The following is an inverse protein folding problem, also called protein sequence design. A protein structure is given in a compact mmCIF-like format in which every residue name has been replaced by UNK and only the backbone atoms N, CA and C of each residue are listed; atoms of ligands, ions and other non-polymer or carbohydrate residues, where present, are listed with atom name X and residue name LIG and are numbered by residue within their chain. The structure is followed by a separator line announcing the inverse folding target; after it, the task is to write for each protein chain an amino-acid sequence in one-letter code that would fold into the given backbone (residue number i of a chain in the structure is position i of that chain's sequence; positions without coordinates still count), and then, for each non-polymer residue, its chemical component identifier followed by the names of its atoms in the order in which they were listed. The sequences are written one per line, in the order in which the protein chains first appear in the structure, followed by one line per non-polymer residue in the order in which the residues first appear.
data_IF_970458097352
#
_entry.id   IF_970458097352
#
_cell.length_a   1.000
_cell.length_b   1.000
_cell.length_c   1.000
_cell.angle_alpha   90.00
_cell.angle_beta   90.00
_cell.angle_gamma   90.00
#
_symmetry.space_group_name_H-M   'P 1'
#
loop_
_entity.id
_entity.type
_entity.pdbx_description
1 polymer ?
#
# COMPACT_ATOMS: atom_id res chain seq x y z
N UNK A 1 5.96 -1.83 35.60
CA UNK A 1 4.25 -1.61 34.05
C UNK A 1 5.46 -0.39 33.59
N UNK A 2 5.53 -0.40 32.37
CA UNK A 2 6.01 1.08 31.95
C UNK A 2 4.97 1.85 31.58
N UNK A 3 5.53 3.14 31.66
CA UNK A 3 4.67 4.51 31.32
C UNK A 3 4.09 4.37 29.88
N UNK A 4 2.76 4.62 29.46
CA UNK A 4 2.79 5.29 28.24
C UNK A 4 3.94 6.81 27.80
N UNK A 5 4.69 7.07 28.31
CA UNK A 5 5.48 8.05 27.70
C UNK A 5 6.56 7.47 27.67
N UNK A 6 6.82 6.13 27.76
CA UNK A 6 7.70 5.28 27.32
C UNK A 6 8.20 4.87 26.11
N UNK A 7 7.04 4.86 25.25
CA UNK A 7 6.73 3.94 24.28
C UNK A 7 6.60 5.71 22.94
N UNK A 8 7.45 5.46 22.20
CA UNK A 8 7.43 5.59 21.27
C UNK A 8 6.55 5.36 19.92
N UNK A 9 5.75 6.83 19.47
CA UNK A 9 4.76 5.80 18.82
C UNK A 9 4.70 7.14 17.13
N UNK A 10 4.43 6.38 15.93
CA UNK A 10 4.93 7.00 14.71
C UNK A 10 3.24 6.73 14.22
N UNK A 11 2.47 8.06 13.41
CA UNK A 11 1.97 7.75 12.47
C UNK A 11 2.26 7.79 11.33
N UNK A 12 1.63 6.73 11.09
CA UNK A 12 2.13 6.49 9.44
C UNK A 12 0.66 6.47 8.55
N UNK A 13 0.01 6.87 9.00
CA UNK A 13 -1.65 7.24 8.19
C UNK A 13 -1.23 8.64 7.17
N UNK A 14 -1.70 8.13 6.04
CA UNK A 14 -1.27 8.97 5.18
C UNK A 14 -2.85 10.28 5.26
N UNK A 15 -2.75 11.46 5.63
CA UNK A 15 -4.17 12.70 5.79
C UNK A 15 -5.07 12.51 4.31
N UNK A 16 -6.36 12.36 5.14
CA UNK A 16 -7.44 11.94 3.86
C UNK A 16 -8.01 12.58 3.35
N UNK A 17 -7.96 13.42 2.17
CA UNK A 17 -8.57 14.78 1.77
C UNK A 17 -9.68 14.60 0.39
N UNK A 18 -9.92 15.39 -0.18
CA UNK A 18 -10.69 15.33 -1.57
C UNK A 18 -9.82 14.88 -2.86
N UNK A 19 -8.22 15.17 -2.60
CA UNK A 19 -7.49 15.07 -3.46
C UNK A 19 -6.40 13.97 -2.72
N UNK A 20 -7.17 12.94 -1.83
CA UNK A 20 -6.30 11.45 -2.04
C UNK A 20 -7.05 10.66 -2.64
N UNK A 21 -6.16 10.26 -3.93
CA UNK A 21 -6.37 9.17 -4.66
C UNK A 21 -7.13 7.72 -4.11
N UNK A 22 -8.52 7.41 -4.94
CA UNK A 22 -8.59 6.32 -4.44
C UNK A 22 -8.24 5.02 -5.83
N UNK A 23 -8.42 3.79 -5.29
CA UNK A 23 -7.57 3.00 -6.26
C UNK A 23 -8.27 3.03 -7.19
N UNK A 24 -7.19 3.22 -8.71
CA UNK A 24 -8.02 3.46 -9.76
C UNK A 24 -9.56 2.34 -10.34
N UNK A 25 -10.26 3.53 -10.67
CA UNK A 25 -11.58 3.50 -11.39
C UNK A 25 -12.24 3.04 -10.06
N UNK A 26 -12.44 3.16 -9.12
CA UNK A 26 -12.90 3.19 -8.11
C UNK A 26 -13.72 4.63 -7.47
N UNK A 27 -14.84 4.74 -6.83
CA UNK A 27 -15.31 6.22 -6.93
C UNK A 27 -14.16 7.45 -5.70
N UNK A 28 -14.34 8.09 -6.63
CA UNK A 28 -13.04 9.34 -5.72
C UNK A 28 -14.06 9.76 -4.42
N UNK A 29 -13.36 9.86 -3.31
CA UNK A 29 -13.44 10.75 -1.77
C UNK A 29 -14.40 11.70 -2.66
N UNK A 30 -15.55 12.02 -1.73
CA UNK A 30 -16.44 13.19 -1.71
C UNK A 30 -16.75 14.01 -0.47
N UNK A 31 -16.47 15.13 -0.19
CA UNK A 31 -16.32 15.42 1.21
C UNK A 31 -17.39 16.84 0.98
N UNK A 32 -18.15 17.19 1.77
CA UNK A 32 -19.35 18.55 2.01
C UNK A 32 -19.34 18.36 3.66
N UNK A 33 -18.99 20.16 4.18
CA UNK A 33 -19.63 20.70 5.22
C UNK A 33 -21.72 20.38 5.45
N UNK A 34 -21.91 19.48 5.96
CA UNK A 34 -23.46 19.63 6.20
C UNK A 34 -23.50 20.97 7.60
N UNK A 35 -22.43 21.15 8.19
CA UNK A 35 -22.88 22.21 9.61
C UNK A 35 -21.65 22.84 9.47
N UNK A 36 -21.36 23.99 9.93
CA UNK A 36 -20.69 25.33 10.02
C UNK A 36 -21.21 25.36 11.25
N UNK A 37 -19.95 25.83 11.80
CA UNK A 37 -19.75 26.84 13.32
C UNK A 37 -20.34 27.87 13.39
N UNK A 38 -20.50 29.18 12.18
CA UNK A 38 -21.28 29.96 12.33
C UNK A 38 -22.87 29.71 12.14
N UNK A 39 -23.46 29.19 12.02
CA UNK A 39 -24.90 29.30 11.90
C UNK A 39 -25.16 27.90 13.02
N UNK A 40 -24.48 27.29 12.76
CA UNK A 40 -24.94 25.54 13.99
C UNK A 40 -24.10 25.61 15.63
N UNK A 41 -22.91 26.15 15.31
CA UNK A 41 -22.83 26.26 16.87
C UNK A 41 -21.05 25.02 16.78
N UNK A 42 -21.20 24.47 15.76
CA UNK A 42 -20.11 22.82 15.49
C UNK A 42 -20.21 23.01 13.63
N UNK A 43 -18.73 22.51 13.71
CA UNK A 43 -18.72 22.09 12.61
C UNK A 43 -19.29 20.32 11.99
N UNK A 44 -19.37 19.99 11.15
CA UNK A 44 -20.06 18.46 10.52
C UNK A 44 -19.29 18.31 9.22
N UNK A 45 -19.20 17.43 8.95
CA UNK A 45 -18.76 17.16 7.33
C UNK A 45 -19.38 15.69 7.12
N UNK A 46 -19.72 15.46 6.15
CA UNK A 46 -20.44 14.01 5.37
C UNK A 46 -19.29 13.62 4.59
N UNK A 47 -18.94 12.66 4.50
CA UNK A 47 -17.57 12.14 3.34
C UNK A 47 -18.29 10.54 3.01
N UNK A 48 -18.22 10.61 1.97
CA UNK A 48 -18.71 9.22 0.65
C UNK A 48 -17.37 8.88 0.10
N UNK A 49 -17.14 7.57 0.34
CA UNK A 49 -15.88 6.75 -0.27
C UNK A 49 -15.88 5.56 -0.44
N UNK A 50 -14.97 5.01 -0.97
CA UNK A 50 -14.88 3.37 -1.44
C UNK A 50 -14.05 2.98 -0.45
N UNK A 51 -13.95 1.74 0.31
CA UNK A 51 -12.85 1.03 1.48
C UNK A 51 -11.39 1.19 0.80
N UNK A 52 -11.14 1.44 -0.03
CA UNK A 52 -9.74 1.36 -0.44
C UNK A 52 -9.12 3.21 -0.96
N UNK A 53 -9.23 3.65 0.16
CA UNK A 53 -9.12 4.81 -0.22
C UNK A 53 -8.23 5.73 1.25
N UNK A 54 -6.98 6.72 1.18
CA UNK A 54 -6.03 6.31 1.73
C UNK A 54 -5.20 5.21 2.82
N UNK A 55 -4.74 5.44 3.80
CA UNK A 55 -4.55 4.08 4.83
C UNK A 55 -5.54 3.45 5.01
N UNK A 56 -5.40 2.32 4.51
CA UNK A 56 -6.86 1.47 4.92
C UNK A 56 -5.57 -0.29 5.29
N UNK A 57 -6.90 -1.02 5.39
CA UNK A 57 -6.64 -2.79 5.43
C UNK A 57 -7.28 -3.46 4.83
N UNK A 58 -6.90 -4.00 3.89
CA UNK A 58 -7.76 -4.94 2.79
C UNK A 58 -8.08 -6.38 4.23
N UNK A 59 -9.22 -6.73 4.58
CA UNK A 59 -9.69 -7.88 4.96
C UNK A 59 -9.37 -9.14 3.82
N UNK A 60 -10.08 -10.16 4.44
CA UNK A 60 -9.85 -11.45 3.78
C UNK A 60 -10.85 -11.87 2.97
N UNK A 61 -11.86 -10.85 3.01
CA UNK A 61 -13.09 -10.74 2.12
C UNK A 61 -13.41 -10.08 1.30
N UNK A 62 -12.01 -8.98 1.30
CA UNK A 62 -11.75 -8.28 -0.41
C UNK A 62 -11.27 -9.03 -1.61
N UNK A 63 -10.71 -10.55 -1.01
CA UNK A 63 -10.22 -11.15 -2.46
C UNK A 63 -11.08 -12.41 -2.48
N UNK A 64 -11.59 -12.72 -1.34
CA UNK A 64 -12.36 -14.14 -0.55
C UNK A 64 -13.96 -13.97 -0.18
N UNK A 65 -14.75 -14.04 -0.95
CA UNK A 65 -16.31 -13.83 -0.51
C UNK A 65 -16.54 -14.76 0.84
N UNK A 66 -16.01 -15.70 1.17
CA UNK A 66 -16.32 -16.86 2.16
C UNK A 66 -15.03 -16.24 3.07
N UNK A 67 -14.31 -15.44 3.07
CA UNK A 67 -13.28 -14.64 4.03
C UNK A 67 -14.16 -14.12 4.77
N UNK A 68 -13.18 -13.37 5.94
CA UNK A 68 -13.89 -12.84 7.34
C UNK A 68 -14.06 -11.66 7.15
N UNK A 69 -14.52 -10.83 7.17
CA UNK A 69 -14.60 -9.28 7.03
C UNK A 69 -13.34 -8.81 8.41
N UNK A 70 -13.70 -7.54 8.13
CA UNK A 70 -12.10 -6.45 8.55
C UNK A 70 -13.03 -6.84 10.36
N UNK A 71 -14.70 -6.40 10.52
CA UNK A 71 -15.02 -6.29 11.95
C UNK A 71 -15.10 -7.83 12.71
N UNK A 72 -14.87 -8.88 12.16
CA UNK A 72 -14.34 -9.88 12.74
C UNK A 72 -13.03 -10.83 12.97
N UNK A 73 -12.43 -9.76 12.32
CA UNK A 73 -10.76 -10.34 13.20
C UNK A 73 -10.54 -9.48 14.27
N UNK A 74 -9.67 -11.01 15.03
CA UNK A 74 -9.38 -10.44 16.44
C UNK A 74 -8.39 -8.63 16.48
N UNK A 75 -8.65 -8.31 17.05
CA UNK A 75 -7.11 -7.06 17.38
C UNK A 75 -5.79 -8.09 17.63
N UNK A 76 -5.91 -8.80 18.01
CA UNK A 76 -4.71 -9.71 18.58
C UNK A 76 -3.68 -9.69 17.09
N UNK A 77 -4.76 -10.33 16.22
CA UNK A 77 -4.00 -10.66 14.68
C UNK A 77 -3.78 -9.26 14.01
N UNK A 78 -4.10 -8.48 14.17
CA UNK A 78 -3.56 -6.69 14.01
C UNK A 78 -2.35 -6.29 14.34
N UNK A 79 -2.13 -6.59 15.60
CA UNK A 79 -0.88 -6.03 16.34
C UNK A 79 0.39 -7.44 17.05
N UNK A 80 1.07 -6.82 16.81
CA UNK A 80 2.55 -7.99 16.56
C UNK A 80 3.81 -7.18 16.73
N UNK A 81 4.72 -7.73 16.99
CA UNK A 81 5.68 -7.56 16.78
C UNK A 81 6.60 -7.37 15.22
N UNK A 82 7.52 -6.55 14.72
CA UNK A 82 7.39 -6.82 13.67
C UNK A 82 8.51 -5.87 13.12
N UNK A 83 8.62 -5.58 11.94
CA UNK A 83 9.91 -5.01 11.01
C UNK A 83 9.55 -4.16 9.89
N UNK A 84 10.12 -3.13 9.63
CA UNK A 84 10.44 -2.00 8.83
C UNK A 84 11.77 -2.33 8.03
N UNK A 85 11.91 -2.47 6.72
CA UNK A 85 12.56 -2.64 5.72
C UNK A 85 12.38 -1.49 4.63
N UNK A 86 13.56 -0.52 4.65
CA UNK A 86 13.79 0.62 3.66
C UNK A 86 14.55 -0.22 2.57
N UNK A 87 13.91 -0.05 1.28
CA UNK A 87 13.77 -0.40 0.18
C UNK A 87 14.21 0.66 -0.96
N UNK A 88 13.97 2.10 -0.13
CA UNK A 88 13.96 2.95 -1.08
C UNK A 88 15.28 3.47 -1.92
N UNK A 89 16.30 2.93 -1.56
CA UNK A 89 17.46 3.32 -2.12
C UNK A 89 17.98 2.34 -3.49
N UNK A 90 17.00 1.47 -3.63
CA UNK A 90 16.72 0.57 -4.77
C UNK A 90 15.54 0.74 -5.71
N UNK A 91 14.52 1.25 -4.93
CA UNK A 91 13.19 1.48 -5.62
C UNK A 91 13.48 2.62 -7.20
N UNK A 92 13.01 1.76 -8.19
CA UNK A 92 12.62 2.36 -9.47
C UNK A 92 11.22 2.16 -10.18
N UNK A 93 10.53 3.16 -10.67
CA UNK A 93 9.24 2.47 -11.60
C UNK A 93 8.97 1.42 -12.33
N UNK A 94 8.19 0.76 -11.66
CA UNK A 94 8.15 -0.37 -12.32
C UNK A 94 9.04 -1.27 -11.41
N UNK A 95 9.96 -1.18 -10.50
CA UNK A 95 11.09 -2.22 -9.82
C UNK A 95 10.00 -3.43 -9.54
N UNK A 96 11.27 -4.78 -8.99
CA UNK A 96 10.70 -6.06 -8.44
C UNK A 96 11.53 -5.93 -7.39
N UNK A 97 10.94 -6.32 -6.07
CA UNK A 97 12.06 -6.22 -4.65
C UNK A 97 11.47 -7.95 -4.71
N UNK A 98 12.46 -8.62 -4.01
CA UNK A 98 12.50 -10.17 -3.82
C UNK A 98 12.86 -10.56 -2.16
N UNK A 99 12.31 -11.48 -1.49
CA UNK A 99 12.62 -11.97 -0.12
C UNK A 99 14.32 -11.53 0.13
N UNK A 100 15.07 -11.31 -0.78
CA UNK A 100 16.72 -11.78 -0.47
C UNK A 100 17.15 -10.16 -0.46
N UNK A 101 16.35 -9.02 -1.03
CA UNK A 101 16.06 -7.72 -0.57
C UNK A 101 15.91 -7.68 0.61
N UNK A 102 14.84 -8.01 1.36
CA UNK A 102 14.53 -7.84 2.23
C UNK A 102 15.44 -8.32 3.55
N UNK A 103 15.28 -9.61 3.52
CA UNK A 103 16.38 -10.50 4.31
C UNK A 103 18.17 -10.13 4.46
N UNK A 104 18.30 -9.10 3.49
CA UNK A 104 19.80 -8.54 3.26
C UNK A 104 19.22 -7.41 4.46
N UNK A 105 18.30 -6.87 4.42
CA UNK A 105 18.45 -5.78 5.88
C UNK A 105 18.41 -5.76 6.68
N UNK A 106 17.22 -6.61 6.79
CA UNK A 106 16.50 -7.24 8.17
C UNK A 106 16.29 -8.65 8.30
N UNK A 107 15.99 -9.14 9.77
CA UNK A 107 15.75 -10.15 10.32
C UNK A 107 14.44 -10.28 10.55
N UNK A 108 13.51 -11.15 9.27
CA UNK A 108 12.17 -11.21 9.34
C UNK A 108 12.04 -12.76 10.11
N UNK A 109 10.65 -12.45 11.34
CA UNK A 109 10.54 -13.63 12.34
C UNK A 109 9.55 -14.27 11.58
N UNK A 110 8.47 -15.62 11.85
CA UNK A 110 7.76 -16.27 11.60
C UNK A 110 6.78 -15.16 12.55
N UNK A 111 5.49 -15.16 12.11
CA UNK A 111 4.59 -14.32 12.45
C UNK A 111 4.57 -12.69 12.88
N UNK A 112 5.70 -12.46 12.27
CA UNK A 112 6.16 -10.97 12.19
C UNK A 112 4.87 -9.91 11.45
N UNK A 113 4.74 -8.66 11.60
CA UNK A 113 4.14 -7.54 10.63
C UNK A 113 5.31 -7.33 9.89
N UNK A 114 5.31 -7.01 8.48
CA UNK A 114 6.06 -6.75 7.68
C UNK A 114 6.02 -5.46 6.76
N UNK A 115 6.11 -4.39 7.07
CA UNK A 115 6.24 -2.76 6.86
C UNK A 115 7.30 -2.73 5.75
N UNK A 116 7.28 -2.57 4.36
CA UNK A 116 8.38 -2.41 3.25
C UNK A 116 8.15 -0.72 3.01
N UNK A 117 9.25 -0.07 3.14
CA UNK A 117 9.39 1.52 2.55
C UNK A 117 9.89 1.43 1.26
N UNK A 118 9.04 1.36 0.15
CA UNK A 118 9.43 1.81 -1.02
C UNK A 118 10.23 3.53 -1.23
N UNK A 119 9.74 4.18 -0.59
CA UNK A 119 10.18 5.40 -0.46
C UNK A 119 8.90 6.63 -1.75
N UNK A 120 8.19 5.52 -2.48
CA UNK A 120 7.31 6.29 -2.78
C UNK A 120 5.89 7.02 -2.11
N UNK A 121 5.73 6.88 -1.14
CA UNK A 121 5.24 7.99 -0.11
C UNK A 121 5.31 9.31 -0.71
N UNK A 122 6.43 9.58 -1.32
CA UNK A 122 7.20 11.11 -1.10
C UNK A 122 6.09 11.39 -2.25
N UNK A 123 5.35 10.68 -3.18
CA UNK A 123 5.03 10.71 -4.41
C UNK A 123 3.35 11.22 -4.06
N UNK A 124 3.15 10.48 -2.72
CA UNK A 124 1.35 10.73 -2.14
C UNK A 124 1.00 12.13 -2.48
N UNK A 125 0.02 12.38 -2.54
CA UNK A 125 -0.76 13.40 -2.31
C UNK A 125 -0.57 14.67 -1.61
N UNK A 126 -0.56 14.65 -0.75
CA UNK A 126 0.14 15.67 0.52
C UNK A 126 1.32 15.91 0.70
N UNK A 127 2.42 15.61 -0.45
CA UNK A 127 3.66 15.88 -0.60
C UNK A 127 4.43 16.92 -1.55
N UNK A 128 4.98 17.76 -1.36
CA UNK A 128 5.91 18.53 -2.19
C UNK A 128 6.08 17.74 -3.37
N UNK A 129 6.53 16.58 -3.44
CA UNK A 129 6.32 16.00 -4.62
C UNK A 129 5.51 15.36 -5.51
N UNK A 130 3.94 15.19 -4.84
CA UNK A 130 3.25 14.55 -5.45
C UNK A 130 2.95 14.22 -7.14
N UNK A 131 2.60 13.10 -6.69
CA UNK A 131 2.73 12.35 -8.73
C UNK A 131 1.96 11.13 -8.34
N UNK A 132 0.47 11.21 -8.60
CA UNK A 132 -0.67 10.32 -8.67
C UNK A 132 -0.39 8.84 -9.39
N UNK A 133 0.61 9.08 -10.69
CA UNK A 133 0.61 8.28 -11.60
C UNK A 133 2.03 6.98 -11.05
N UNK A 134 2.52 8.25 -10.08
CA UNK A 134 3.92 7.31 -9.93
C UNK A 134 3.58 6.34 -9.03
N UNK A 135 3.08 7.23 -7.85
CA UNK A 135 2.16 6.48 -6.40
C UNK A 135 1.22 5.25 -6.80
N UNK A 136 0.64 5.44 -7.68
CA UNK A 136 -0.54 4.19 -7.69
C UNK A 136 0.07 3.37 -8.98
N UNK A 137 0.77 3.64 -9.73
CA UNK A 137 0.84 3.38 -11.04
C UNK A 137 2.49 2.59 -11.35
N UNK A 138 3.37 2.93 -10.57
CA UNK A 138 4.37 2.77 -11.29
C UNK A 138 5.41 2.46 -9.84
N UNK A 139 4.91 2.12 -8.91
CA UNK A 139 5.32 1.84 -7.78
C UNK A 139 6.25 -0.10 -7.74
N UNK A 140 7.11 -0.20 -7.56
CA UNK A 140 8.06 -1.31 -7.44
C UNK A 140 6.82 -2.30 -6.75
N UNK A 141 6.84 -3.50 -7.08
CA UNK A 141 6.11 -5.12 -6.36
C UNK A 141 7.31 -6.15 -5.99
N UNK A 142 6.46 -6.72 -5.48
CA UNK A 142 6.95 -7.83 -5.00
C UNK A 142 7.47 -9.34 -6.39
N UNK A 143 8.42 -9.64 -6.33
CA UNK A 143 8.90 -11.34 -7.04
C UNK A 143 8.18 -12.11 -6.95
N UNK A 144 7.84 -13.00 -7.62
CA UNK A 144 6.54 -13.93 -7.47
C UNK A 144 7.06 -15.16 -6.38
N UNK A 145 8.24 -15.43 -6.16
CA UNK A 145 8.57 -16.21 -4.94
C UNK A 145 8.30 -15.31 -3.28
N UNK A 146 8.13 -13.62 -3.88
CA UNK A 146 7.58 -12.93 -2.11
C UNK A 146 5.99 -13.77 -2.14
N UNK A 147 5.28 -14.38 -2.23
CA UNK A 147 4.48 -14.61 -2.04
C UNK A 147 4.38 -16.19 -0.99
N UNK A 148 5.56 -17.05 -1.55
CA UNK A 148 5.77 -18.44 -0.64
C UNK A 148 6.28 -17.91 0.00
N UNK A 149 7.58 -17.24 0.34
CA UNK A 149 7.69 -16.93 1.30
C UNK A 149 7.28 -16.25 2.61
N UNK A 150 6.24 -14.91 2.24
CA UNK A 150 5.47 -14.85 3.09
C UNK A 150 4.43 -15.96 3.72
N UNK A 151 3.96 -17.13 2.84
CA UNK A 151 3.16 -18.06 3.72
C UNK A 151 4.50 -18.37 4.62
N UNK A 152 5.68 -18.99 4.33
CA UNK A 152 6.54 -19.78 5.25
C UNK A 152 7.02 -19.06 6.40
N UNK A 153 7.17 -17.79 6.20
CA UNK A 153 7.13 -16.88 7.55
C UNK A 153 6.11 -16.44 8.22
N UNK A 154 4.92 -16.61 7.79
CA UNK A 154 3.37 -16.74 8.24
C UNK A 154 3.24 -15.50 8.94
N UNK A 155 3.71 -14.65 7.89
CA UNK A 155 3.69 -13.26 8.09
C UNK A 155 2.09 -12.78 8.27
N UNK A 156 1.81 -12.05 9.38
CA UNK A 156 0.52 -11.42 10.01
C UNK A 156 -0.41 -10.30 8.84
N UNK A 157 0.20 -9.57 8.35
CA UNK A 157 0.21 -8.30 7.26
C UNK A 157 1.43 -8.00 6.75
N UNK A 158 0.90 -7.49 5.62
CA UNK A 158 2.08 -6.65 5.15
C UNK A 158 1.55 -4.75 4.66
N UNK A 159 2.29 -4.19 5.34
CA UNK A 159 2.25 -2.58 4.90
C UNK A 159 3.27 -2.12 3.73
N UNK A 160 2.86 -1.36 2.93
CA UNK A 160 3.33 -0.72 2.26
C UNK A 160 3.36 1.32 2.29
N UNK A 161 4.06 1.45 1.50
CA UNK A 161 4.06 3.32 1.22
C UNK A 161 3.73 3.89 -0.09
N UNK A 162 3.13 2.89 -0.86
CA UNK A 162 2.45 3.18 -2.27
C UNK A 162 1.09 2.40 -2.61
N UNK A 163 0.48 3.08 -3.31
CA UNK A 163 -0.65 2.69 -4.09
C UNK A 163 -0.93 0.87 -3.41
N UNK A 164 -0.52 0.31 -3.34
CA UNK A 164 -0.47 -1.49 -3.59
C UNK A 164 0.76 -1.85 -3.00
N UNK A 165 0.29 -3.48 -2.62
CA UNK A 165 1.18 -4.38 -2.13
C UNK A 165 1.71 -4.90 -2.94
N UNK A 166 0.65 -5.34 -4.35
CA UNK A 166 1.20 -5.76 -5.64
C UNK A 166 1.92 -4.87 -6.73
N UNK A 167 2.99 -5.27 -7.58
CA UNK A 167 2.70 -5.15 -8.49
C UNK A 167 2.00 -4.08 -9.26
N UNK A 168 2.03 -2.90 -9.77
CA UNK A 168 0.44 -2.44 -10.44
C UNK A 168 0.10 -3.10 -11.79
N UNK A 169 1.35 -3.13 -12.31
CA UNK A 169 1.11 -3.48 -13.97
C UNK A 169 1.10 -5.45 -13.98
N UNK A 170 1.09 -6.29 -12.60
CA UNK A 170 0.68 -7.13 -12.47
C UNK A 170 -1.14 -7.65 -12.13
N UNK A 171 -1.68 -6.71 -11.91
CA UNK A 171 -2.72 -6.40 -12.19
C UNK A 171 -3.87 -5.82 -13.23
N UNK A 172 -5.27 -5.53 -12.46
CA UNK A 172 -5.95 -5.36 -13.62
C UNK A 172 -5.55 -3.93 -14.12
N UNK A 173 -5.16 -3.05 -13.70
CA UNK A 173 -4.79 -1.46 -13.92
C UNK A 173 -3.79 -1.71 -15.18
N UNK A 174 -3.12 -2.85 -15.40
CA UNK A 174 -2.44 -3.26 -17.10
C UNK A 174 -3.80 -2.67 -18.14
N UNK A 175 -4.85 -3.53 -17.85
CA UNK A 175 -5.87 -3.67 -18.85
C UNK A 175 -6.45 -2.15 -18.74
N UNK A 176 -6.61 -1.33 -17.78
CA UNK A 176 -6.94 -0.03 -17.45
C UNK A 176 -5.68 1.30 -18.28
N UNK A 177 -4.83 0.87 -17.92
CA UNK A 177 -3.64 2.00 -18.43
C UNK A 177 -2.56 1.28 -19.06
N UNK A 178 -3.06 1.31 -20.51
CA UNK A 178 -2.19 0.32 -21.40
C UNK A 178 -0.87 1.37 -21.66
N UNK A 179 -1.09 2.40 -21.95
CA UNK A 179 0.46 3.28 -21.75
C UNK A 179 1.55 3.03 -20.98
N UNK A 180 1.12 2.80 -19.51
CA UNK A 180 1.83 2.32 -18.69
C UNK A 180 2.31 0.94 -19.01
N UNK A 181 1.23 -0.09 -18.99
CA UNK A 181 1.40 -1.24 -19.34
C UNK A 181 2.64 -0.97 -20.44
N UNK A 182 2.57 -0.39 -21.52
CA UNK A 182 3.92 -0.53 -22.59
C UNK A 182 4.95 0.34 -21.69
N UNK A 183 4.75 1.45 -21.29
CA UNK A 183 6.17 2.03 -20.61
C UNK A 183 7.01 0.72 -19.82
N UNK A 184 6.06 -0.02 -18.91
CA UNK A 184 6.12 -1.34 -18.83
C UNK A 184 7.39 -2.23 -18.92
N UNK A 185 6.82 -2.89 -20.17
CA UNK A 185 7.32 -3.65 -20.54
C UNK A 185 8.38 -3.70 -21.57
N UNK A 186 8.31 -2.16 -22.08
CA UNK A 186 9.74 -1.73 -22.53
C UNK A 186 11.11 -1.69 -21.67
N UNK A 187 11.04 -1.30 -20.35
CA UNK A 187 11.68 -1.09 -19.27
C UNK A 187 11.99 -2.40 -19.12
N UNK A 188 10.84 -3.65 -18.94
CA UNK A 188 11.39 -4.48 -18.52
C UNK A 188 12.22 -5.30 -19.61
N UNK A 189 11.81 -5.19 -20.60
CA UNK A 189 12.04 -5.70 -22.51
C UNK A 189 14.14 -5.21 -22.36
N UNK A 190 14.10 -4.28 -21.91
CA UNK A 190 15.49 -3.58 -21.86
C UNK A 190 16.10 -4.22 -20.44
N UNK A 191 15.78 -4.44 -19.07
CA UNK A 191 16.56 -4.76 -18.41
C UNK A 191 16.35 -6.47 -18.10
N UNK A 192 15.06 -7.39 -18.65
CA UNK A 192 15.65 -8.55 -18.19
C UNK A 192 15.19 -9.23 -19.73
N UNK A 193 15.55 -8.50 -21.01
CA UNK A 193 15.17 -9.55 -21.95
C UNK A 193 13.76 -10.09 -22.11
N UNK A 194 12.73 -9.82 -21.04
CA UNK A 194 11.08 -10.17 -21.47
C UNK A 194 10.21 -8.90 -20.87
N UNK A 195 8.98 -9.57 -21.06
CA UNK A 195 8.10 -8.54 -20.98
C UNK A 195 7.73 -9.07 -19.35
N UNK A 196 7.30 -8.33 -18.51
CA UNK A 196 6.90 -8.40 -17.13
C UNK A 196 5.83 -9.80 -17.15
N UNK A 197 4.70 -10.09 -18.42
CA UNK A 197 3.98 -11.19 -18.19
C UNK A 197 4.87 -12.56 -17.96
N UNK A 198 6.11 -12.19 -19.02
CA UNK A 198 6.74 -13.28 -18.88
C UNK A 198 7.99 -13.54 -17.87
N UNK A 199 7.95 -12.35 -17.19
CA UNK A 199 8.20 -12.60 -15.97
C UNK A 199 7.86 -12.93 -14.81
N UNK A 200 6.27 -12.93 -14.78
CA UNK A 200 5.39 -13.08 -13.67
C UNK A 200 4.50 -14.12 -14.49
#
# INVERSE_FOLDING_TARGET
MSKWSDIKMYDLTIPIGICTPAWPTYEPLQMKFFKRLTPNGANGQLMTHSNHVGTHLDGPMHFDTAGRDVASLELTKLCAPGVVVDLSDQAEDFGIYTPQDIERRVTVKEGDVLIINTGYHIYGWDSPTADERRYMLRHPGPSLDFIQWVRDKKIRWIGVDCGSADHPMNTKIRDWEPMEATACDKLFQKKYGKTLNEVY
#
